data_IF_217449750559
#
_entry.id   IF_217449750559
#
_cell.length_a   1.000
_cell.length_b   1.000
_cell.length_c   1.000
_cell.angle_alpha   90.00
_cell.angle_beta   90.00
_cell.angle_gamma   90.00
#
_symmetry.space_group_name_H-M   'P 1'
#
loop_
_entity.id
_entity.type
_entity.pdbx_description
1 polymer ?
#
# COMPACT_ATOMS: atom_id res chain seq x y z
N UNK A 1 -0.87 -47.16 -31.61
CA UNK A 1 -0.70 -46.12 -32.14
C UNK A 1 -0.20 -45.52 -31.27
N UNK A 2 1.12 -45.27 -32.53
CA UNK A 2 2.67 -44.54 -31.69
C UNK A 2 2.40 -43.48 -32.35
N UNK A 3 2.28 -42.06 -31.57
CA UNK A 3 2.08 -41.18 -31.84
C UNK A 3 3.32 -40.57 -32.16
N UNK A 4 4.02 -39.93 -33.05
CA UNK A 4 5.71 -39.57 -33.46
C UNK A 4 6.02 -38.48 -32.44
N UNK A 5 7.12 -39.00 -31.63
CA UNK A 5 7.72 -37.58 -31.00
C UNK A 5 7.97 -36.33 -31.34
N UNK A 6 8.49 -36.46 -32.63
CA UNK A 6 8.58 -35.43 -33.11
C UNK A 6 6.84 -34.16 -33.02
N UNK A 7 5.82 -34.97 -32.97
CA UNK A 7 4.47 -34.41 -32.52
C UNK A 7 4.24 -33.78 -31.43
N UNK A 8 5.00 -34.55 -30.69
CA UNK A 8 4.99 -33.96 -28.94
C UNK A 8 6.32 -32.95 -28.58
N UNK A 9 7.25 -33.17 -29.18
CA UNK A 9 7.76 -31.74 -29.02
C UNK A 9 7.60 -30.74 -30.00
N UNK A 10 6.41 -30.07 -31.10
CA UNK A 10 5.98 -29.24 -31.85
C UNK A 10 4.71 -29.00 -30.80
N UNK A 11 4.35 -29.49 -30.03
CA UNK A 11 3.41 -29.23 -29.11
C UNK A 11 3.99 -28.46 -27.94
N UNK A 12 4.96 -29.12 -27.42
CA UNK A 12 5.54 -28.32 -26.03
C UNK A 12 5.78 -27.19 -26.43
N UNK A 13 6.31 -27.20 -27.51
CA UNK A 13 7.25 -26.12 -28.08
C UNK A 13 6.47 -24.65 -28.14
N UNK A 14 4.93 -25.05 -28.53
CA UNK A 14 4.12 -23.95 -29.30
C UNK A 14 3.36 -23.22 -27.40
N UNK A 15 3.23 -24.60 -26.57
CA UNK A 15 2.50 -24.28 -25.57
C UNK A 15 3.55 -23.20 -24.49
N UNK A 16 4.77 -23.30 -24.93
CA UNK A 16 5.67 -22.62 -24.37
C UNK A 16 5.67 -21.49 -24.61
N UNK A 17 5.93 -21.37 -26.17
CA UNK A 17 5.38 -19.92 -26.91
C UNK A 17 4.17 -19.37 -26.57
N UNK A 18 3.19 -20.16 -26.42
CA UNK A 18 2.12 -19.46 -25.81
C UNK A 18 1.87 -18.54 -24.43
N UNK A 19 3.09 -19.28 -23.51
CA UNK A 19 2.90 -18.71 -21.80
C UNK A 19 3.75 -17.68 -21.64
N UNK A 20 4.57 -17.48 -22.78
CA UNK A 20 5.04 -15.75 -22.73
C UNK A 20 4.38 -15.00 -23.15
N UNK A 21 3.37 -15.08 -23.63
CA UNK A 21 2.58 -14.06 -24.33
C UNK A 21 1.48 -13.56 -23.29
N UNK A 22 1.31 -14.29 -22.11
CA UNK A 22 0.23 -13.97 -20.70
C UNK A 22 0.90 -13.39 -19.80
N UNK A 23 2.26 -12.90 -19.48
CA UNK A 23 2.24 -11.81 -18.65
C UNK A 23 1.35 -10.67 -19.18
N UNK A 24 0.20 -10.70 -18.42
CA UNK A 24 -0.45 -9.28 -18.19
C UNK A 24 -0.12 -8.09 -18.15
N UNK A 25 0.67 -7.17 -18.86
CA UNK A 25 1.18 -5.99 -17.93
C UNK A 25 0.38 -5.45 -16.89
N UNK A 26 0.22 -5.70 -15.83
CA UNK A 26 -0.13 -5.15 -14.71
C UNK A 26 -0.42 -3.78 -14.36
N UNK A 27 -0.63 -3.11 -15.42
CA UNK A 27 -0.10 -1.43 -15.22
C UNK A 27 -0.78 -0.99 -14.09
N UNK A 28 -0.11 -1.03 -12.95
CA UNK A 28 -0.28 -0.81 -11.20
C UNK A 28 0.10 0.56 -11.42
N UNK A 29 -1.73 1.07 -11.55
CA UNK A 29 -2.03 2.74 -11.19
C UNK A 29 -1.85 3.11 -9.68
N UNK A 30 -2.21 4.44 -9.72
CA UNK A 30 -1.61 4.95 -8.80
C UNK A 30 -2.87 6.13 -8.01
N UNK A 31 -2.69 6.38 -6.93
CA UNK A 31 -3.92 7.09 -6.12
C UNK A 31 -3.79 8.13 -5.56
N UNK A 32 -3.99 9.22 -4.83
CA UNK A 32 -3.52 10.34 -3.80
C UNK A 32 -4.22 10.08 -2.48
N UNK A 33 -3.84 9.56 -1.56
CA UNK A 33 -4.29 9.52 -0.83
C UNK A 33 -4.03 10.62 0.88
N UNK A 34 -5.04 10.82 1.57
CA UNK A 34 -5.02 11.77 2.79
C UNK A 34 -5.60 11.56 4.12
N UNK A 35 -4.76 11.67 5.05
CA UNK A 35 -5.66 11.19 6.46
C UNK A 35 -4.73 12.13 7.72
N UNK A 36 -5.69 11.95 8.18
CA UNK A 36 -4.85 12.36 9.71
C UNK A 36 -4.56 11.04 11.13
N UNK A 37 -3.88 11.25 11.57
CA UNK A 37 -3.74 9.93 12.61
C UNK A 37 -3.48 10.90 13.88
N UNK A 38 -4.49 10.30 14.98
CA UNK A 38 -4.20 10.78 16.36
C UNK A 38 -3.85 9.91 16.80
N UNK A 39 -2.31 10.34 17.79
CA UNK A 39 -1.47 9.46 18.52
C UNK A 39 -1.91 10.33 20.35
N UNK A 40 -1.94 9.18 20.74
CA UNK A 40 -1.87 9.32 22.06
C UNK A 40 -0.54 8.24 22.39
N UNK A 41 0.72 8.84 23.09
CA UNK A 41 1.56 8.00 24.03
C UNK A 41 2.59 8.55 24.82
N UNK A 42 3.59 7.63 25.44
CA UNK A 42 4.35 7.93 26.51
C UNK A 42 5.78 7.14 25.82
N UNK A 43 5.88 6.31 25.67
CA UNK A 43 6.61 5.48 25.12
C UNK A 43 6.16 4.45 23.90
N UNK A 44 4.92 3.50 24.44
CA UNK A 44 4.20 3.05 23.78
C UNK A 44 2.63 3.29 23.41
N UNK A 45 1.99 3.28 22.39
CA UNK A 45 0.80 4.22 22.17
C UNK A 45 -0.37 3.61 21.02
N UNK A 46 -1.36 3.88 21.86
CA UNK A 46 -2.51 3.99 20.54
C UNK A 46 -2.75 4.66 19.43
N UNK A 47 -2.83 4.36 18.30
CA UNK A 47 -2.76 5.13 17.08
C UNK A 47 -4.08 5.32 16.16
N UNK A 48 -4.58 6.37 16.16
CA UNK A 48 -6.53 6.01 15.04
C UNK A 48 -6.47 7.33 14.23
N UNK A 49 -7.06 7.05 13.23
CA UNK A 49 -7.10 7.89 12.10
C UNK A 49 -7.79 7.68 10.87
N UNK A 50 -8.31 8.62 10.36
CA UNK A 50 -9.26 8.40 9.01
C UNK A 50 -8.73 9.79 8.32
N UNK A 51 -9.35 9.31 6.93
CA UNK A 51 -9.06 9.77 5.77
C UNK A 51 -9.39 9.71 4.39
N UNK A 52 -9.32 10.05 3.31
CA UNK A 52 -9.86 9.08 1.97
C UNK A 52 -8.80 9.32 1.17
N UNK A 53 -8.69 8.15 0.17
CA UNK A 53 -7.96 7.51 -0.69
C UNK A 53 -8.57 8.79 -2.31
N UNK A 54 -7.92 9.06 -3.02
CA UNK A 54 -8.71 8.97 -4.29
C UNK A 54 -8.06 8.58 -5.34
N UNK A 55 -8.74 7.42 -5.94
CA UNK A 55 -8.17 6.72 -7.02
C UNK A 55 -9.73 7.05 -8.34
N UNK A 56 -9.21 6.96 -9.59
CA UNK A 56 -9.95 7.06 -10.34
C UNK A 56 -10.86 8.31 -10.23
N UNK A 57 -10.73 9.36 -10.06
CA UNK A 57 -11.45 10.46 -9.38
C UNK A 57 -12.73 10.90 -8.61
N UNK A 58 -12.58 9.36 -7.96
CA UNK A 58 -13.50 8.54 -6.88
C UNK A 58 -12.75 9.01 -5.63
N UNK A 59 -13.61 8.80 -4.59
CA UNK A 59 -13.13 9.15 -3.54
C UNK A 59 -13.58 8.03 -2.34
N UNK A 60 -12.57 7.64 -1.73
CA UNK A 60 -12.72 6.31 -0.83
C UNK A 60 -12.33 6.62 0.58
N UNK A 61 -13.61 6.36 1.48
CA UNK A 61 -12.93 6.92 2.80
C UNK A 61 -12.42 5.93 3.36
N UNK A 62 -11.14 5.90 4.12
CA UNK A 62 -10.04 5.49 4.77
C UNK A 62 -9.94 4.94 6.44
N UNK A 63 -9.80 4.38 6.87
CA UNK A 63 -9.77 3.87 8.80
C UNK A 63 -8.23 3.44 8.88
N UNK A 64 -7.47 4.30 9.83
CA UNK A 64 -6.46 3.84 9.95
C UNK A 64 -6.34 3.40 11.51
N UNK A 65 -5.65 1.96 12.03
CA UNK A 65 -5.79 2.03 13.15
C UNK A 65 -4.05 1.22 13.28
N UNK A 66 -3.54 1.45 14.42
CA UNK A 66 -2.15 1.08 14.67
C UNK A 66 -2.02 1.00 15.73
N UNK A 67 -0.26 0.89 16.39
CA UNK A 67 0.30 1.00 17.47
C UNK A 67 1.70 1.61 17.21
N UNK A 68 1.83 2.60 18.09
CA UNK A 68 3.19 3.32 17.42
C UNK A 68 3.96 3.32 18.80
N UNK A 69 4.88 3.31 18.72
CA UNK A 69 6.24 2.90 19.81
C UNK A 69 7.12 4.68 19.43
N UNK A 70 7.57 5.09 20.45
CA UNK A 70 8.96 6.21 20.47
C UNK A 70 8.33 7.16 21.49
N UNK A 71 9.57 8.32 21.88
CA UNK A 71 9.47 8.96 22.75
C UNK A 71 9.02 9.92 22.55
N UNK A 72 7.15 9.82 22.70
CA UNK A 72 6.42 10.89 22.93
C UNK A 72 5.89 11.29 23.63
N UNK A 73 5.44 12.58 24.15
CA UNK A 73 4.40 12.43 25.43
C UNK A 73 3.15 13.48 24.99
N UNK A 74 2.14 12.60 25.17
CA UNK A 74 0.90 13.48 25.15
C UNK A 74 -0.05 12.92 23.83
N UNK A 75 -0.95 13.66 23.78
CA UNK A 75 -1.76 13.62 22.50
C UNK A 75 -1.29 14.25 21.34
N UNK A 76 -1.12 14.15 20.05
CA UNK A 76 -1.17 14.58 18.82
C UNK A 76 -1.86 14.55 17.49
N UNK A 77 -2.43 15.28 16.79
CA UNK A 77 -2.76 14.92 15.80
C UNK A 77 -1.87 15.26 14.36
N UNK A 78 -1.44 14.49 13.65
CA UNK A 78 -0.45 14.46 12.60
C UNK A 78 -1.62 14.34 10.95
N UNK A 79 -1.18 15.37 10.44
CA UNK A 79 -1.62 15.00 9.01
C UNK A 79 -0.84 14.23 7.58
N UNK A 80 -1.08 13.48 7.47
CA UNK A 80 -0.57 12.92 6.33
C UNK A 80 -1.22 13.15 4.43
N UNK A 81 -0.30 13.78 3.51
CA UNK A 81 -0.89 13.84 2.49
C UNK A 81 0.26 12.69 1.41
N UNK A 82 0.37 12.13 0.71
CA UNK A 82 0.67 11.44 -0.08
C UNK A 82 0.25 10.79 -1.03
N UNK A 83 0.78 9.66 -2.03
CA UNK A 83 0.33 8.67 -2.97
C UNK A 83 0.25 7.52 -3.02
N UNK A 84 0.01 6.36 -3.22
CA UNK A 84 -0.43 5.09 -3.24
C UNK A 84 0.19 4.49 -4.45
N UNK A 85 1.25 3.63 -4.62
CA UNK A 85 1.50 3.20 -6.07
C UNK A 85 0.97 1.63 -6.10
N UNK A 86 1.16 1.27 -7.22
CA UNK A 86 1.03 -0.47 -7.45
C UNK A 86 0.07 -0.98 -7.03
N UNK A 87 -1.22 -0.04 -6.92
CA UNK A 87 -2.41 -0.69 -6.55
C UNK A 87 -3.15 -0.90 -8.31
N UNK A 88 -4.36 -1.67 -8.28
CA UNK A 88 -5.19 -2.11 -9.33
C UNK A 88 -6.47 -1.88 -8.98
N UNK A 89 -7.05 -1.73 -7.75
CA UNK A 89 -8.19 -1.42 -6.93
C UNK A 89 -8.17 -0.49 -5.95
N UNK A 90 -8.68 0.31 -5.39
CA UNK A 90 -9.35 1.09 -4.62
C UNK A 90 -9.09 0.31 -2.75
N UNK A 91 -9.51 -1.44 -3.20
CA UNK A 91 -9.41 -1.97 -1.49
C UNK A 91 -7.65 -2.47 -1.86
N UNK A 92 -6.74 -2.33 -2.70
CA UNK A 92 -5.55 -2.85 -2.69
C UNK A 92 -4.67 -2.09 -1.74
N UNK A 93 -4.97 -1.01 -1.27
CA UNK A 93 -4.41 0.18 -0.26
C UNK A 93 -4.30 -0.42 1.42
N UNK A 94 -5.18 -1.68 1.59
CA UNK A 94 -5.73 -2.26 3.17
C UNK A 94 -4.85 -3.35 3.16
N UNK A 95 -4.40 -2.59 4.13
CA UNK A 95 -3.04 -3.75 4.79
C UNK A 95 -2.16 -3.19 5.77
N UNK A 96 -1.21 -4.02 6.20
CA UNK A 96 -0.30 -3.67 7.61
C UNK A 96 0.70 -2.71 6.85
N UNK A 97 0.82 -1.39 7.29
CA UNK A 97 1.86 -0.66 7.18
C UNK A 97 2.86 -0.63 7.74
N UNK A 98 4.65 -0.53 8.14
CA UNK A 98 5.41 0.19 8.86
C UNK A 98 5.58 1.76 8.62
N UNK A 99 5.72 2.59 9.38
CA UNK A 99 5.89 3.97 9.15
C UNK A 99 6.76 4.05 10.57
N UNK A 100 7.83 5.01 9.73
CA UNK A 100 9.24 5.51 10.61
C UNK A 100 9.12 7.25 10.03
N UNK A 101 9.82 7.62 11.06
CA UNK A 101 9.76 9.13 10.89
C UNK A 101 9.71 10.06 11.91
N UNK A 102 10.73 10.98 11.94
CA UNK A 102 11.71 11.79 12.76
C UNK A 102 10.76 13.44 12.92
N UNK A 103 10.66 13.97 14.39
CA UNK A 103 10.20 15.04 14.46
C UNK A 103 11.06 16.02 15.08
N UNK A 104 11.13 17.49 14.40
CA UNK A 104 11.60 18.06 15.56
C UNK A 104 10.48 19.64 16.32
N UNK A 105 10.83 19.69 17.27
CA UNK A 105 10.41 21.05 18.05
C UNK A 105 11.29 21.79 17.64
N UNK A 106 10.41 23.65 17.02
CA UNK A 106 11.34 24.52 17.35
C UNK A 106 10.10 25.48 18.03
N UNK A 107 10.92 26.03 18.93
CA UNK A 107 9.79 26.69 19.93
C UNK A 107 10.80 26.85 21.38
N UNK A 108 11.20 27.79 21.98
CA UNK A 108 11.55 28.13 23.66
C UNK A 108 9.96 27.70 24.17
N UNK A 109 10.70 26.75 24.91
CA UNK A 109 9.89 25.89 26.10
C UNK A 109 9.13 27.01 27.26
N UNK A 110 8.49 27.17 27.75
CA UNK A 110 7.78 28.58 28.71
C UNK A 110 8.48 28.08 29.81
#
# INVERSE_FOLDING_TARGET
MQISSRFRSVAVAAIAAAGVSIASVAHADSGTIRFSVYKAAFFIGGSGGEGTLTFHGKRYPISVGGVSGGLAFGASKTYFQGTVRHIRRASDVTGVYGAAGGGGAVGKGA
#
